data_IF_259174319024
#
_entry.id   IF_259174319024
#
_cell.length_a   1.000
_cell.length_b   1.000
_cell.length_c   1.000
_cell.angle_alpha   90.00
_cell.angle_beta   90.00
_cell.angle_gamma   90.00
#
_symmetry.space_group_name_H-M   'P 1'
#
loop_
_entity.id
_entity.type
_entity.pdbx_description
1 polymer ?
#
# COMPACT_ATOMS: atom_id res chain seq x y z
N UNK A 1 -12.24 -8.41 -4.82
CA UNK A 1 -11.46 -6.71 -4.20
C UNK A 1 -12.14 -6.77 -2.57
N UNK A 2 -10.84 -6.98 -1.53
CA UNK A 2 -11.17 -6.57 -0.06
C UNK A 2 -10.14 -5.47 0.35
N UNK A 3 -10.93 -4.72 1.12
CA UNK A 3 -10.92 -3.38 1.56
C UNK A 3 -10.29 -3.89 3.19
N UNK A 4 -9.12 -3.48 3.16
CA UNK A 4 -8.23 -3.39 4.60
C UNK A 4 -7.64 -2.46 5.40
N UNK A 5 -8.43 -1.80 6.46
CA UNK A 5 -7.91 -0.88 6.58
C UNK A 5 -6.15 -0.61 7.48
N UNK A 6 -5.44 -0.59 7.03
CA UNK A 6 -3.96 0.01 7.58
C UNK A 6 -3.58 0.93 8.22
N UNK A 7 -3.69 1.31 9.24
CA UNK A 7 -3.14 2.33 10.01
C UNK A 7 -1.60 3.05 9.70
N UNK A 8 -0.61 2.42 10.02
CA UNK A 8 0.55 2.58 9.76
C UNK A 8 0.60 3.12 8.19
N UNK A 9 0.04 2.51 7.11
CA UNK A 9 0.05 2.97 5.70
C UNK A 9 1.50 2.90 4.83
N UNK A 10 2.19 1.74 5.70
CA UNK A 10 3.20 1.40 4.97
C UNK A 10 3.39 0.35 3.81
N UNK A 11 2.36 -0.45 3.97
CA UNK A 11 1.68 -1.41 3.08
C UNK A 11 0.77 -0.25 1.78
N UNK A 12 0.92 -0.18 0.71
CA UNK A 12 -0.11 0.12 0.26
C UNK A 12 -0.76 0.08 -0.72
N UNK A 13 -0.60 -1.52 -0.91
CA UNK A 13 -1.69 -2.39 -1.64
C UNK A 13 -1.47 -3.68 -1.31
N UNK A 14 -1.90 -4.93 -1.96
CA UNK A 14 -1.22 -6.10 -1.96
C UNK A 14 -1.87 -6.97 -3.30
N UNK A 15 -1.23 -7.78 -3.79
CA UNK A 15 -1.93 -9.05 -4.85
C UNK A 15 -1.92 -10.48 -4.44
N UNK A 16 -2.76 -10.97 -4.41
CA UNK A 16 -3.08 -12.42 -4.17
C UNK A 16 -2.92 -12.74 -5.55
N UNK A 17 -2.00 -14.25 -5.78
CA UNK A 17 -1.52 -14.79 -6.31
C UNK A 17 -2.48 -16.41 -6.87
N UNK A 18 -2.51 -17.06 -8.13
CA UNK A 18 -3.37 -18.54 -7.85
C UNK A 18 -2.49 -18.99 -7.21
N UNK A 19 -1.43 -19.28 -7.05
CA UNK A 19 -0.91 -20.10 -6.22
C UNK A 19 -0.92 -19.85 -4.62
N UNK A 20 -2.35 -18.52 -4.26
CA UNK A 20 -2.28 -18.36 -2.87
C UNK A 20 -1.20 -17.31 -2.45
N UNK A 21 -0.07 -17.60 -2.81
CA UNK A 21 0.72 -16.54 -2.51
C UNK A 21 0.16 -14.84 -2.59
N UNK A 22 0.68 -13.94 -1.50
CA UNK A 22 0.74 -12.38 -1.80
C UNK A 22 1.70 -11.71 -1.83
N UNK A 23 2.17 -10.73 -2.71
CA UNK A 23 2.93 -9.86 -3.28
C UNK A 23 2.40 -8.49 -2.88
N UNK A 24 3.21 -7.67 -1.64
CA UNK A 24 2.65 -6.82 -1.23
C UNK A 24 3.72 -5.73 -1.73
N UNK A 25 3.44 -4.37 -2.33
CA UNK A 25 4.30 -3.13 -2.31
C UNK A 25 4.19 -1.92 -0.97
N UNK A 26 5.70 -1.90 -0.22
CA UNK A 26 6.17 -1.44 0.65
C UNK A 26 6.74 -0.18 0.47
N UNK A 27 6.71 0.99 1.35
CA UNK A 27 7.41 2.11 1.24
C UNK A 27 6.57 3.11 2.63
N UNK A 28 7.50 4.32 2.42
CA UNK A 28 6.66 5.39 3.16
C UNK A 28 5.49 6.05 2.46
N UNK A 29 4.65 6.22 3.05
CA UNK A 29 3.45 6.86 2.51
C UNK A 29 3.91 8.50 1.77
N UNK A 30 4.61 8.14 0.61
CA UNK A 30 5.11 9.11 0.06
C UNK A 30 4.95 8.88 -1.77
N UNK A 31 3.88 10.38 -2.22
CA UNK A 31 3.75 10.13 -3.96
C UNK A 31 4.57 9.88 -4.57
N UNK A 32 6.00 10.58 -4.23
CA UNK A 32 7.27 10.60 -4.67
C UNK A 32 7.66 9.27 -5.12
N UNK A 33 7.03 7.86 -4.99
CA UNK A 33 7.48 6.79 -5.10
C UNK A 33 7.04 5.97 -6.73
N UNK A 34 5.50 6.52 -6.39
CA UNK A 34 4.12 5.81 -7.59
C UNK A 34 4.36 6.73 -8.41
N UNK A 35 5.05 8.08 -8.15
CA UNK A 35 4.87 8.69 -9.75
C UNK A 35 6.50 8.74 -10.22
N UNK A 36 7.60 8.69 -9.24
CA UNK A 36 8.75 8.07 -10.19
C UNK A 36 8.59 6.93 -11.11
N UNK A 37 7.93 5.65 -10.60
CA UNK A 37 7.97 4.40 -10.60
C UNK A 37 7.13 4.48 -12.02
N UNK A 38 6.13 4.99 -12.49
CA UNK A 38 5.42 5.60 -13.38
C UNK A 38 5.86 6.05 -14.69
N UNK A 39 6.88 6.87 -14.30
CA UNK A 39 8.13 7.67 -15.07
C UNK A 39 8.76 6.38 -15.52
N UNK A 40 9.48 5.87 -14.67
CA UNK A 40 10.32 4.72 -15.12
C UNK A 40 10.18 3.66 -15.62
N UNK A 41 9.35 2.87 -15.22
CA UNK A 41 8.53 1.63 -15.76
C UNK A 41 9.30 1.19 -17.29
N UNK A 42 9.75 0.41 -17.19
CA UNK A 42 10.02 -1.15 -16.19
C UNK A 42 10.99 -0.85 -15.38
N UNK A 43 12.01 -0.10 -15.96
CA UNK A 43 12.94 0.16 -15.24
C UNK A 43 13.14 1.21 -13.78
N UNK A 44 14.34 0.50 -12.54
CA UNK A 44 14.11 1.42 -11.55
C UNK A 44 14.93 2.24 -11.60
N UNK A 45 15.04 3.72 -10.98
CA UNK A 45 15.96 4.44 -10.83
C UNK A 45 16.40 4.30 -9.38
N UNK A 46 18.08 4.52 -9.44
CA UNK A 46 18.71 4.67 -7.92
C UNK A 46 18.01 6.32 -7.52
N UNK A 47 17.37 6.32 -6.20
CA UNK A 47 17.60 7.68 -5.26
C UNK A 47 18.44 7.62 -4.25
N UNK A 48 18.99 8.55 -3.64
CA UNK A 48 19.77 8.88 -2.92
C UNK A 48 19.05 8.98 -1.65
N UNK A 49 19.73 8.27 -0.71
CA UNK A 49 19.09 8.43 0.75
C UNK A 49 18.85 9.34 1.91
N UNK A 50 20.05 10.60 0.97
CA UNK A 50 19.61 11.87 2.05
C UNK A 50 17.80 12.46 1.42
N UNK A 51 17.69 12.08 0.38
CA UNK A 51 16.38 13.15 -0.16
C UNK A 51 15.24 11.73 0.24
N UNK A 52 15.75 10.51 0.31
CA UNK A 52 14.65 9.47 0.39
C UNK A 52 15.33 8.24 1.19
N UNK A 53 14.89 8.06 2.24
CA UNK A 53 15.22 7.39 3.08
C UNK A 53 14.87 5.74 3.39
N UNK A 54 15.44 5.20 3.23
CA UNK A 54 15.30 3.55 3.01
C UNK A 54 14.62 3.27 3.88
N UNK A 55 13.16 2.33 3.95
CA UNK A 55 12.32 1.72 4.89
C UNK A 55 12.78 0.59 5.93
N UNK A 56 12.73 1.39 6.98
CA UNK A 56 13.17 0.87 8.31
C UNK A 56 12.22 -0.14 9.30
N UNK A 57 11.71 -1.50 8.70
CA UNK A 57 10.64 -2.46 9.16
C UNK A 57 11.08 -2.49 10.45
N UNK A 58 12.56 -2.80 11.07
CA UNK A 58 12.84 -2.59 12.52
C UNK A 58 11.58 -1.58 13.16
N UNK A 59 12.65 -0.25 13.14
CA UNK A 59 11.75 0.95 13.57
C UNK A 59 10.44 1.26 13.33
N UNK A 60 9.76 0.53 12.19
CA UNK A 60 8.84 0.86 11.96
C UNK A 60 7.62 -0.18 13.09
N UNK A 61 7.89 -0.66 13.40
CA UNK A 61 7.85 -2.24 14.44
C UNK A 61 6.86 -3.45 14.35
N UNK A 62 5.36 -2.38 14.36
CA UNK A 62 4.36 -3.17 14.12
C UNK A 62 3.39 -2.95 12.83
N UNK A 63 2.69 -3.73 11.60
CA UNK A 63 1.92 -3.61 10.68
C UNK A 63 0.88 -4.52 10.98
N UNK A 64 -0.35 -3.21 11.33
CA UNK A 64 -1.84 -3.94 11.82
C UNK A 64 -2.71 -3.76 10.93
N UNK A 65 -3.34 -4.70 10.76
CA UNK A 65 -4.92 -4.37 9.79
C UNK A 65 -6.27 -5.14 10.58
N UNK A 66 -7.06 -3.99 10.13
CA UNK A 66 -8.29 -4.46 10.82
C UNK A 66 -9.70 -4.34 9.48
N UNK A 67 -10.86 -5.01 9.01
CA UNK A 67 -11.78 -5.10 8.53
C UNK A 67 -12.01 -3.57 8.53
N UNK A 68 -12.87 -3.47 7.56
CA UNK A 68 -13.48 -2.07 7.78
C UNK A 68 -15.10 -2.35 8.47
N UNK A 69 -15.30 -2.12 8.86
CA UNK A 69 -16.47 -1.00 9.59
C UNK A 69 -17.84 -0.54 8.71
N UNK A 70 -18.26 -1.62 7.99
CA UNK A 70 -19.67 -0.64 6.97
C UNK A 70 -21.00 -0.12 7.54
N UNK A 71 -20.77 -0.28 8.79
CA UNK A 71 -21.97 0.52 9.43
C UNK A 71 -21.77 2.14 9.49
N UNK A 72 -20.02 2.42 10.07
CA UNK A 72 -19.35 3.75 10.49
C UNK A 72 -19.20 3.87 9.10
N UNK A 73 -18.94 3.10 7.85
CA UNK A 73 -18.37 3.55 6.75
C UNK A 73 -19.61 3.31 5.55
N UNK A 74 -20.26 3.42 5.20
CA UNK A 74 -21.79 3.10 4.70
C UNK A 74 -21.22 3.48 3.17
N UNK A 75 -20.39 4.31 2.81
CA UNK A 75 -20.18 4.53 1.32
C UNK A 75 -19.27 3.73 0.65
N UNK A 76 -18.78 2.48 1.48
CA UNK A 76 -18.09 1.40 0.61
C UNK A 76 -19.10 0.49 -0.01
N UNK A 77 -20.41 0.29 0.77
CA UNK A 77 -21.16 -0.99 0.55
C UNK A 77 -21.55 0.01 -0.64
N UNK A 78 -21.70 1.57 -0.88
CA UNK A 78 -22.37 2.25 -2.11
C UNK A 78 -21.26 1.86 -3.25
N UNK A 79 -20.24 2.03 -2.47
CA UNK A 79 -18.68 2.52 -4.26
C UNK A 79 -19.27 0.69 -4.84
N UNK A 80 -19.19 -0.56 -3.78
CA UNK A 80 -19.10 -1.19 -4.74
C UNK A 80 -20.78 -1.76 -5.58
N UNK A 81 -21.92 -1.13 -4.80
CA UNK A 81 -22.86 -1.35 -5.53
C UNK A 81 -22.91 -0.65 -6.77
N UNK A 82 -22.49 0.73 -6.65
CA UNK A 82 -22.42 1.41 -8.31
C UNK A 82 -21.10 0.99 -9.12
N UNK A 83 -19.97 0.29 -9.16
CA UNK A 83 -19.17 -0.18 -9.93
C UNK A 83 -19.40 -1.52 -10.18
#
# INVERSE_FOLDING_TARGET
IEIMIHPQSIIHSMIETQDSSVLAQLGWPDMRLPILYTMSWPERISCSEITWPRLDLCKVGSLTFKAPDCVKYPSMDLAYSAG
#
